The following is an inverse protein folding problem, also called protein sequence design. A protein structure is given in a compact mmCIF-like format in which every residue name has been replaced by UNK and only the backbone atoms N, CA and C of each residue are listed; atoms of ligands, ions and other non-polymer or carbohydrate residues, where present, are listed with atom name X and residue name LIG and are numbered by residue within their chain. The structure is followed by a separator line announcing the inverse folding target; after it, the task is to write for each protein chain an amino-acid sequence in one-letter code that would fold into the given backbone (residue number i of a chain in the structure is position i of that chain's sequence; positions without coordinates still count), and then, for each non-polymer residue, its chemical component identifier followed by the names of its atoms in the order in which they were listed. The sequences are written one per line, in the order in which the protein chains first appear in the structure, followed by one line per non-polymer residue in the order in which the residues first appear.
data_IF_953258229883
#
_entry.id   IF_953258229883
#
_cell.length_a   1.000
_cell.length_b   1.000
_cell.length_c   1.000
_cell.angle_alpha   90.00
_cell.angle_beta   90.00
_cell.angle_gamma   90.00
#
_symmetry.space_group_name_H-M   'P 1'
#
loop_
_entity.id
_entity.type
_entity.pdbx_description
1 polymer ?
#
# COMPACT_ATOMS: atom_id res chain seq x y z
N UNK A 1 16.92 16.05 12.40
CA UNK A 1 17.49 14.81 12.82
C UNK A 1 16.00 13.79 12.15
N UNK A 2 16.75 12.75 11.22
CA UNK A 2 15.43 12.58 10.32
C UNK A 2 15.46 11.15 11.25
N UNK A 3 16.09 10.72 12.22
CA UNK A 3 15.56 9.41 12.96
C UNK A 3 14.49 9.32 13.84
N UNK A 4 13.79 10.20 13.94
CA UNK A 4 12.80 10.84 15.05
C UNK A 4 11.45 10.58 14.68
N UNK A 5 11.18 10.62 13.47
CA UNK A 5 10.07 10.67 12.17
C UNK A 5 9.83 9.25 12.09
N UNK A 6 10.77 8.61 11.65
CA UNK A 6 10.92 6.98 11.34
C UNK A 6 9.97 6.44 12.82
N UNK A 7 11.02 6.69 14.17
CA UNK A 7 10.04 6.18 15.89
C UNK A 7 8.30 6.58 15.59
N UNK A 8 8.50 7.95 15.39
CA UNK A 8 6.84 7.83 15.49
C UNK A 8 5.89 7.74 14.77
N UNK A 9 6.46 7.40 13.53
CA UNK A 9 5.64 6.42 12.60
C UNK A 9 5.29 5.04 13.18
N UNK A 10 6.56 4.63 13.54
CA UNK A 10 6.23 3.07 13.86
C UNK A 10 5.33 2.90 15.33
N UNK A 11 5.18 4.27 16.21
CA UNK A 11 4.52 4.28 17.32
C UNK A 11 3.44 4.43 16.98
N UNK A 12 3.38 5.04 16.26
CA UNK A 12 1.53 5.42 15.47
C UNK A 12 1.16 4.21 14.57
N UNK A 13 1.80 3.62 14.27
CA UNK A 13 1.35 2.10 13.57
C UNK A 13 1.30 0.90 14.71
N UNK A 14 1.86 0.45 15.94
CA UNK A 14 1.64 -0.01 16.58
C UNK A 14 0.38 0.16 17.24
N UNK A 15 0.36 2.08 17.56
CA UNK A 15 -1.29 1.98 18.39
C UNK A 15 -2.13 1.92 17.68
N UNK A 16 -2.34 2.07 16.31
CA UNK A 16 -3.68 1.76 14.99
C UNK A 16 -3.87 0.32 15.38
N UNK A 17 -2.43 -0.63 15.20
CA UNK A 17 -2.75 -2.35 15.43
C UNK A 17 -3.56 -3.01 16.70
N UNK A 18 -3.52 -1.88 17.89
CA UNK A 18 -3.58 -2.59 18.83
C UNK A 18 -4.64 -2.31 19.63
N UNK A 19 -5.61 -1.55 18.80
CA UNK A 19 -6.77 -0.86 18.98
C UNK A 19 -8.23 -2.32 18.09
N UNK A 20 -9.27 -1.82 18.92
CA UNK A 20 -10.21 -3.37 18.79
C UNK A 20 -10.86 -2.63 17.58
N UNK A 21 -10.64 -1.83 17.37
CA UNK A 21 -11.65 -1.72 15.97
C UNK A 21 -10.74 -0.87 14.91
N UNK A 22 -9.87 -1.63 14.51
CA UNK A 22 -8.89 -1.49 13.39
C UNK A 22 -9.21 -0.70 11.75
N UNK A 23 -8.21 0.65 12.20
CA UNK A 23 -8.82 1.37 10.65
C UNK A 23 -7.57 1.12 9.75
N UNK A 24 -7.99 -0.01 8.79
CA UNK A 24 -6.90 -0.48 7.80
C UNK A 24 -6.41 1.08 7.19
N UNK A 25 -7.23 1.92 6.84
CA UNK A 25 -6.91 2.92 5.59
C UNK A 25 -6.00 3.73 6.54
N UNK A 26 -5.95 4.09 8.21
CA UNK A 26 -4.85 4.40 8.18
C UNK A 26 -3.61 3.80 8.56
N UNK A 27 -3.60 2.68 8.48
CA UNK A 27 -2.52 1.66 8.55
C UNK A 27 -1.95 2.06 6.99
N UNK A 28 -2.62 1.77 6.22
CA UNK A 28 -2.05 1.96 4.63
C UNK A 28 -1.20 3.14 4.24
N UNK A 29 -1.83 3.88 4.91
CA UNK A 29 -1.17 5.33 4.93
C UNK A 29 0.50 5.48 5.84
N UNK A 30 0.22 5.33 7.25
CA UNK A 30 1.02 5.64 7.67
C UNK A 30 1.98 4.33 7.14
N UNK A 31 1.84 3.34 6.86
CA UNK A 31 2.86 2.22 6.18
C UNK A 31 3.34 2.85 4.72
N UNK A 32 2.81 3.66 4.21
CA UNK A 32 3.17 4.36 2.84
C UNK A 32 4.31 5.27 3.39
N UNK A 33 4.07 5.88 4.40
CA UNK A 33 4.85 7.45 4.78
C UNK A 33 5.82 6.82 5.80
N UNK A 34 5.72 5.67 6.33
CA UNK A 34 7.25 5.01 6.79
C UNK A 34 7.82 4.25 5.64
N UNK A 35 7.60 3.33 4.43
CA UNK A 35 8.15 3.21 3.36
C UNK A 35 8.64 4.49 2.78
N UNK A 36 8.07 5.58 2.85
CA UNK A 36 9.07 6.87 1.73
C UNK A 36 10.13 7.37 2.73
N UNK A 37 10.01 7.35 4.41
CA UNK A 37 10.68 7.92 4.69
C UNK A 37 12.15 6.87 5.26
N UNK A 38 12.07 5.28 4.94
CA UNK A 38 13.16 4.40 5.25
C UNK A 38 13.57 4.21 3.86
N UNK A 39 14.95 4.60 3.94
CA UNK A 39 15.48 5.06 2.63
C UNK A 39 17.03 3.55 2.35
N UNK A 40 16.76 2.77 3.83
CA UNK A 40 17.68 1.99 4.06
C UNK A 40 16.95 0.60 2.93
N UNK A 41 15.91 0.56 3.53
CA UNK A 41 15.40 -0.71 2.85
C UNK A 41 15.25 -0.82 1.14
N UNK A 42 16.15 -2.03 0.78
CA UNK A 42 15.89 -1.94 -0.54
C UNK A 42 14.43 -2.89 -0.82
N UNK A 43 13.70 -2.11 -1.62
CA UNK A 43 12.31 -2.50 -2.23
C UNK A 43 11.87 -2.79 -3.68
N UNK A 44 11.25 -3.38 -4.34
CA UNK A 44 10.97 -3.51 -5.55
C UNK A 44 9.94 -2.51 -5.74
N UNK A 45 10.52 -1.21 -6.71
CA UNK A 45 9.42 -0.36 -7.31
C UNK A 45 8.43 -1.00 -8.42
N UNK A 46 7.00 -1.25 -7.64
CA UNK A 46 6.03 -1.30 -8.82
C UNK A 46 6.18 -0.04 -9.65
N UNK A 47 6.83 -0.59 -10.75
CA UNK A 47 6.73 0.23 -11.87
C UNK A 47 4.78 0.69 -11.90
N UNK A 48 4.44 1.62 -11.91
CA UNK A 48 2.88 1.70 -12.20
C UNK A 48 2.35 1.70 -13.77
N UNK A 49 3.54 1.55 -14.67
CA UNK A 49 3.02 1.30 -15.89
C UNK A 49 3.40 -0.19 -16.11
N UNK A 50 3.88 -0.71 -15.57
CA UNK A 50 3.78 -2.12 -15.97
C UNK A 50 2.52 -2.73 -15.36
N UNK A 51 2.15 -2.29 -13.78
CA UNK A 51 0.57 -2.78 -13.52
C UNK A 51 -0.40 -2.29 -14.58
N UNK A 52 -0.22 -1.24 -15.20
CA UNK A 52 -1.05 -0.74 -15.94
C UNK A 52 -1.52 -1.07 -16.85
N UNK A 53 -0.21 -1.81 -18.18
CA UNK A 53 0.14 -2.35 -18.97
C UNK A 53 -0.12 -3.43 -18.52
N UNK A 54 -0.25 -4.26 -17.87
CA UNK A 54 -0.10 -5.86 -17.77
C UNK A 54 -1.97 -6.03 -17.14
N UNK A 55 -2.18 -4.66 -16.39
CA UNK A 55 -4.05 -4.73 -16.43
C UNK A 55 -4.41 -4.44 -17.68
N UNK A 56 -4.11 -3.70 -18.72
CA UNK A 56 -4.60 -3.49 -20.12
C UNK A 56 -4.82 -4.84 -21.00
N UNK A 57 -3.56 -5.56 -21.10
CA UNK A 57 -3.11 -6.70 -21.77
C UNK A 57 -4.02 -7.68 -21.29
N UNK A 58 -4.18 -7.99 -20.00
CA UNK A 58 -4.54 -9.02 -19.02
C UNK A 58 -6.60 -8.56 -19.89
N UNK A 59 -6.72 -8.19 -19.27
CA UNK A 59 -8.15 -7.38 -19.59
C UNK A 59 -8.42 -6.53 -20.64
N UNK A 60 -8.67 -7.20 -21.78
CA UNK A 60 -8.33 -6.66 -23.13
C UNK A 60 -10.16 -5.82 -23.36
N UNK A 61 -10.76 -6.19 -22.38
CA UNK A 61 -11.87 -5.05 -22.73
C UNK A 61 -12.83 -4.66 -21.13
N UNK A 62 -13.15 -3.79 -20.91
CA UNK A 62 -13.19 -2.96 -19.33
C UNK A 62 -14.27 -4.07 -18.08
N UNK A 63 -15.34 -4.63 -19.43
CA UNK A 63 -16.20 -5.34 -18.99
C UNK A 63 -15.57 -6.43 -18.46
N UNK A 64 -14.60 -7.03 -18.73
CA UNK A 64 -13.51 -8.34 -18.33
C UNK A 64 -13.30 -7.98 -16.52
N UNK A 65 -12.53 -6.45 -16.91
CA UNK A 65 -12.33 -6.24 -15.63
C UNK A 65 -13.55 -6.20 -14.23
N UNK A 66 -14.51 -5.46 -14.24
CA UNK A 66 -15.19 -5.38 -13.52
C UNK A 66 -16.01 -6.75 -12.62
N UNK A 67 -16.01 -7.99 -13.66
CA UNK A 67 -16.21 -9.04 -13.45
C UNK A 67 -15.18 -10.00 -12.57
N UNK A 68 -14.33 -9.87 -12.92
CA UNK A 68 -12.71 -10.18 -11.91
C UNK A 68 -13.23 -9.61 -11.09
N UNK A 69 -13.29 -8.00 -10.71
CA UNK A 69 -13.14 -7.80 -9.23
C UNK A 69 -14.54 -8.18 -8.52
N UNK A 70 -15.72 -8.43 -9.24
CA UNK A 70 -16.36 -9.01 -8.63
C UNK A 70 -16.63 -10.11 -7.59
N UNK A 71 -15.61 -11.02 -8.34
CA UNK A 71 -15.80 -12.55 -8.33
C UNK A 71 -14.36 -12.90 -7.19
N UNK A 72 -13.36 -11.29 -7.05
CA UNK A 72 -12.06 -11.78 -6.37
C UNK A 72 -12.52 -11.00 -4.83
N UNK A 73 -13.93 -10.53 -4.72
CA UNK A 73 -14.62 -9.77 -3.57
C UNK A 73 -15.19 -10.77 -2.78
#
# INVERSE_FOLDING_TARGET
MPDNKLKDLRSKLQSELAKTDINFQEIAVLSQEFLEQDQESLRFSIDAKHIHRLGFELVGKQETALSELIKNA
#
